data_IF_225219864541
#
_entry.id   IF_225219864541
#
_cell.length_a   1.000
_cell.length_b   1.000
_cell.length_c   1.000
_cell.angle_alpha   90.00
_cell.angle_beta   90.00
_cell.angle_gamma   90.00
#
_symmetry.space_group_name_H-M   'P 1'
#
loop_
_entity.id
_entity.type
_entity.pdbx_description
1 polymer ?
#
# COMPACT_ATOMS: atom_id res chain seq x y z
N UNK A 1 22.43 -23.60 7.11
CA UNK A 1 21.53 -24.44 5.79
C UNK A 1 19.77 -23.29 5.82
N UNK A 2 20.08 -22.51 5.18
CA UNK A 2 18.51 -22.15 4.90
C UNK A 2 17.38 -22.76 4.81
N UNK A 3 16.67 -22.33 6.00
CA UNK A 3 15.29 -22.79 6.07
C UNK A 3 14.57 -22.83 4.91
N UNK A 4 13.74 -23.82 3.97
CA UNK A 4 13.46 -23.91 3.11
C UNK A 4 11.58 -22.80 3.00
N UNK A 5 11.45 -23.38 4.33
CA UNK A 5 10.33 -23.47 5.20
C UNK A 5 10.45 -21.62 5.26
N UNK A 6 11.73 -21.00 5.19
CA UNK A 6 11.88 -19.36 5.55
C UNK A 6 12.17 -19.08 4.07
N UNK A 7 12.60 -19.40 2.95
CA UNK A 7 12.40 -18.71 1.53
C UNK A 7 11.14 -18.72 0.90
N UNK A 8 10.19 -20.02 1.38
CA UNK A 8 8.78 -20.10 0.77
C UNK A 8 8.06 -19.09 1.43
N UNK A 9 8.19 -18.87 2.41
CA UNK A 9 7.08 -17.70 3.55
C UNK A 9 7.52 -16.81 2.80
N UNK A 10 8.74 -16.11 2.52
CA UNK A 10 9.40 -14.60 2.20
C UNK A 10 8.51 -14.54 0.32
N UNK A 11 8.54 -15.79 -0.55
CA UNK A 11 8.30 -15.81 -1.75
C UNK A 11 6.72 -15.86 -1.84
N UNK A 12 6.11 -15.97 -0.78
CA UNK A 12 4.52 -16.42 -0.59
C UNK A 12 4.04 -14.77 0.06
N UNK A 13 5.08 -13.83 0.97
CA UNK A 13 4.87 -12.80 1.29
C UNK A 13 5.08 -11.68 0.11
N UNK A 14 5.72 -11.97 -0.92
CA UNK A 14 6.71 -10.72 -1.96
C UNK A 14 5.19 -11.03 -3.27
N UNK A 15 4.65 -12.89 -3.21
CA UNK A 15 3.56 -13.16 -4.48
C UNK A 15 2.35 -12.13 -4.02
N UNK A 16 2.44 -12.64 -2.70
CA UNK A 16 1.12 -11.98 -2.41
C UNK A 16 0.63 -10.46 -2.58
N UNK A 17 2.07 -9.57 -2.06
CA UNK A 17 1.70 -8.55 -2.11
C UNK A 17 1.87 -8.06 -3.81
N UNK A 18 2.31 -8.81 -4.82
CA UNK A 18 2.04 -8.52 -6.05
C UNK A 18 0.58 -8.82 -6.80
N UNK A 19 0.25 -9.80 -5.96
CA UNK A 19 -1.38 -10.47 -6.89
C UNK A 19 -2.37 -9.29 -5.75
N UNK A 20 -1.93 -8.59 -4.73
CA UNK A 20 -2.92 -7.36 -4.37
C UNK A 20 -2.82 -6.71 -5.63
N UNK A 21 -1.48 -6.23 -5.59
CA UNK A 21 -1.13 -4.75 -6.69
C UNK A 21 -1.97 -4.76 -8.07
N UNK A 22 -1.96 -6.28 -8.59
CA UNK A 22 -3.04 -6.47 -9.73
C UNK A 22 -4.67 -6.32 -9.65
N UNK A 23 -4.45 -7.08 -8.48
CA UNK A 23 -6.13 -6.93 -8.34
C UNK A 23 -6.30 -5.73 -7.84
N UNK A 24 -5.60 -4.61 -7.10
CA UNK A 24 -6.08 -3.34 -7.18
C UNK A 24 -6.42 -2.89 -8.68
N UNK A 25 -5.39 -2.64 -9.71
CA UNK A 25 -5.65 -2.60 -11.37
C UNK A 25 -6.93 -2.80 -11.46
N UNK A 26 -7.42 -4.32 -11.75
CA UNK A 26 -8.77 -4.83 -11.95
C UNK A 26 -9.81 -4.24 -11.08
N UNK A 27 -9.62 -3.83 -10.38
CA UNK A 27 -11.16 -3.31 -9.43
C UNK A 27 -11.27 -1.71 -9.59
N UNK A 28 -12.61 -2.02 -9.40
CA UNK A 28 -13.32 -0.62 -9.63
C UNK A 28 -14.06 -0.06 -8.58
N UNK A 29 -14.74 -0.72 -8.01
CA UNK A 29 -14.75 -0.27 -6.05
C UNK A 29 -13.79 0.32 -5.35
N UNK A 30 -14.15 1.32 -4.81
CA UNK A 30 -12.89 1.93 -4.20
C UNK A 30 -12.80 1.07 -2.88
N UNK A 31 -14.00 0.36 -1.79
CA UNK A 31 -13.81 -0.41 -0.92
C UNK A 31 -12.86 -1.57 -1.38
N UNK A 32 -13.47 -2.42 -2.40
CA UNK A 32 -12.31 -3.41 -2.07
C UNK A 32 -11.11 -3.29 -2.34
N UNK A 33 -10.96 -1.89 -3.37
CA UNK A 33 -9.19 -1.73 -3.46
C UNK A 33 -8.98 -1.42 -1.78
N UNK A 34 -9.68 -0.56 -1.10
CA UNK A 34 -8.87 -0.27 0.24
C UNK A 34 -8.38 -1.68 0.99
N UNK A 35 -9.25 -2.87 1.06
CA UNK A 35 -9.69 -3.78 1.41
C UNK A 35 -8.02 -4.61 0.93
N UNK A 36 -8.05 -4.51 -0.75
CA UNK A 36 -7.10 -5.15 -1.17
C UNK A 36 -5.67 -4.38 -0.61
N UNK A 37 -5.56 -3.03 -0.37
CA UNK A 37 -4.50 -2.68 0.26
C UNK A 37 -4.36 -2.84 1.66
N UNK A 38 -4.88 -3.31 2.20
CA UNK A 38 -4.86 -3.99 3.88
C UNK A 38 -4.25 -5.38 3.38
N UNK A 39 -4.82 -6.26 2.82
CA UNK A 39 -4.05 -7.32 2.71
C UNK A 39 -2.85 -7.38 2.11
N UNK A 40 -2.42 -6.14 1.52
CA UNK A 40 -1.27 -5.80 1.08
C UNK A 40 -0.26 -5.64 2.05
N UNK A 41 -0.82 -4.60 2.77
CA UNK A 41 -0.23 -4.38 4.19
C UNK A 41 0.41 -5.75 5.03
N UNK A 42 -0.38 -6.64 5.17
CA UNK A 42 -0.23 -7.56 5.80
C UNK A 42 0.77 -8.58 5.02
N UNK A 43 0.33 -8.55 4.12
CA UNK A 43 1.79 -9.42 2.93
C UNK A 43 3.28 -8.59 3.56
N UNK A 44 3.26 -7.57 3.17
CA UNK A 44 4.37 -6.72 3.60
C UNK A 44 5.25 -7.14 4.54
N UNK A 45 4.33 -6.97 5.83
CA UNK A 45 4.60 -7.52 7.36
C UNK A 45 5.35 -8.50 7.73
N UNK A 46 4.42 -9.44 6.67
CA UNK A 46 5.21 -10.56 6.79
C UNK A 46 6.64 -10.81 6.35
N UNK A 47 7.12 -9.80 5.44
CA UNK A 47 8.96 -10.05 5.20
C UNK A 47 9.56 -9.49 6.03
N UNK A 48 9.46 -8.65 7.07
CA UNK A 48 10.54 -8.60 8.53
C UNK A 48 10.12 -9.09 9.72
N UNK A 49 8.48 -9.89 9.62
CA UNK A 49 8.33 -10.81 10.68
C UNK A 49 9.19 -12.27 10.21
N UNK A 50 8.78 -12.52 9.57
CA UNK A 50 9.50 -13.94 8.81
C UNK A 50 11.26 -14.05 9.22
N UNK A 51 11.55 -12.41 8.73
CA UNK A 51 13.10 -12.74 8.98
C UNK A 51 13.55 -12.27 10.21
N UNK A 52 12.82 -11.60 10.80
CA UNK A 52 13.17 -11.89 12.39
C UNK A 52 12.88 -12.59 13.30
N UNK A 53 12.17 -13.61 13.01
CA UNK A 53 12.03 -15.23 13.73
C UNK A 53 13.16 -16.05 12.99
N UNK A 54 13.64 -15.76 12.21
CA UNK A 54 14.29 -16.49 11.25
C UNK A 54 15.66 -16.22 12.22
N UNK A 55 16.20 -14.68 11.87
CA UNK A 55 17.67 -13.92 12.53
C UNK A 55 17.71 -14.08 13.93
N UNK A 56 16.45 -14.27 14.89
CA UNK A 56 16.28 -14.20 16.09
C UNK A 56 16.69 -12.62 16.52
N UNK A 57 15.98 -11.60 15.49
CA UNK A 57 16.21 -10.61 15.84
C UNK A 57 14.60 -9.66 16.80
N UNK A 58 14.50 -9.40 17.52
CA UNK A 58 13.24 -9.10 17.91
C UNK A 58 12.99 -7.76 17.17
N UNK A 59 14.30 -7.18 17.47
CA UNK A 59 14.01 -5.61 16.69
C UNK A 59 13.16 -5.57 14.89
N UNK A 60 13.18 -6.85 14.56
CA UNK A 60 12.97 -6.85 13.12
C UNK A 60 11.27 -7.16 13.39
N UNK A 61 10.98 -8.32 14.25
CA UNK A 61 9.43 -8.68 14.54
C UNK A 61 8.78 -7.36 15.06
N UNK A 62 9.27 -6.52 15.97
CA UNK A 62 8.45 -5.23 16.43
C UNK A 62 8.70 -4.13 15.43
N UNK A 63 9.32 -4.04 13.91
CA UNK A 63 9.12 -3.21 12.91
C UNK A 63 8.47 -3.80 12.42
N UNK A 64 8.13 -5.15 12.27
CA UNK A 64 7.19 -5.85 10.67
C UNK A 64 5.21 -5.54 12.09
N UNK A 65 5.43 -6.10 13.04
CA UNK A 65 4.36 -5.79 13.89
C UNK A 65 4.05 -3.96 13.73
N UNK A 66 4.73 -3.17 13.49
CA UNK A 66 4.68 -1.88 13.52
C UNK A 66 4.03 -1.61 12.40
N UNK A 67 4.85 -2.20 10.98
CA UNK A 67 4.57 -2.18 10.10
C UNK A 67 2.95 -2.68 9.26
N UNK A 68 2.52 -3.90 10.21
CA UNK A 68 1.18 -4.52 10.24
C UNK A 68 0.17 -3.80 10.45
N UNK A 69 0.52 -2.92 11.75
CA UNK A 69 -0.91 -2.16 12.70
C UNK A 69 -0.73 -0.83 11.50
N UNK A 70 0.27 -0.18 10.86
CA UNK A 70 -0.13 0.96 10.02
C UNK A 70 -0.36 1.00 8.80
N UNK A 71 0.31 -0.40 8.42
CA UNK A 71 -0.31 -0.53 6.70
C UNK A 71 -1.40 -1.41 6.52
N UNK A 72 -1.45 -2.53 7.15
CA UNK A 72 -3.01 -3.02 7.47
C UNK A 72 -3.87 -2.64 8.03
N UNK A 73 -3.79 -2.08 9.31
CA UNK A 73 -4.85 -1.48 9.61
C UNK A 73 -5.25 0.12 9.47
N UNK A 74 -4.00 0.84 9.48
CA UNK A 74 -4.80 1.91 10.15
C UNK A 74 -5.11 3.19 8.70
N UNK A 75 -4.02 3.08 8.03
CA UNK A 75 -3.51 3.58 6.62
C UNK A 75 -5.07 2.83 6.01
N UNK A 76 -5.68 1.32 5.84
CA UNK A 76 -6.41 1.12 5.04
C UNK A 76 -7.84 1.48 5.69
N UNK A 77 -8.24 1.80 7.22
CA UNK A 77 -9.10 2.13 8.02
C UNK A 77 -9.08 3.48 7.55
N UNK A 78 -8.21 4.41 7.62
CA UNK A 78 -8.39 6.16 7.32
C UNK A 78 -8.73 6.27 5.97
N UNK A 79 -8.82 5.31 5.31
CA UNK A 79 -9.19 5.37 3.76
C UNK A 79 -10.75 5.22 3.48
N UNK A 80 -10.81 4.20 4.31
CA UNK A 80 -12.46 3.73 4.30
C UNK A 80 -12.97 4.38 4.94
N UNK A 81 -12.79 5.35 5.91
CA UNK A 81 -13.52 6.45 6.60
C UNK A 81 -13.41 7.47 5.57
N UNK A 82 -12.61 7.90 5.03
CA UNK A 82 -12.63 8.96 3.98
C UNK A 82 -13.64 8.65 3.22
N UNK A 83 -13.54 7.55 2.29
CA UNK A 83 -14.52 7.11 1.19
C UNK A 83 -16.13 6.71 2.21
N UNK A 84 -15.94 6.31 3.38
CA UNK A 84 -17.40 6.60 3.65
C UNK A 84 -18.36 8.11 3.85
N UNK A 85 -17.19 8.62 4.23
CA UNK A 85 -17.72 10.04 3.89
C UNK A 85 -18.05 10.73 2.64
N UNK A 86 -18.08 10.12 1.39
CA UNK A 86 -17.98 10.00 -0.16
C UNK A 86 -19.59 9.49 -0.43
N UNK A 87 -20.50 10.32 -1.36
CA UNK A 87 -21.72 9.97 -1.72
C UNK A 87 -21.65 8.55 -2.73
N UNK A 88 -22.68 7.50 -2.65
CA UNK A 88 -22.72 6.55 -3.16
C UNK A 88 -21.90 6.68 -5.08
N UNK A 89 -23.22 7.37 -5.55
CA UNK A 89 -22.24 8.10 -6.93
C UNK A 89 -20.86 7.94 -7.05
N UNK A 90 -20.07 8.29 -5.94
CA UNK A 90 -18.66 8.39 -6.35
C UNK A 90 -17.75 7.42 -6.05
N UNK A 91 -18.22 6.18 -5.66
CA UNK A 91 -17.43 5.50 -4.61
C UNK A 91 -16.29 4.40 -5.64
N UNK A 92 -17.02 4.83 -7.51
CA UNK A 92 -16.65 3.93 -8.37
C UNK A 92 -14.76 4.50 -8.64
N UNK A 93 -13.56 4.26 -9.15
CA UNK A 93 -12.86 4.58 -9.17
C UNK A 93 -13.22 4.75 -11.24
N UNK A 94 -12.90 5.93 -11.73
CA UNK A 94 -13.18 5.74 -13.34
C UNK A 94 -11.89 5.82 -14.12
N UNK A 95 -11.25 4.60 -14.12
CA UNK A 95 -9.74 3.87 -15.08
C UNK A 95 -9.63 5.10 -16.58
N UNK A 96 -8.88 5.63 -16.73
CA UNK A 96 -8.54 6.32 -17.74
C UNK A 96 -8.33 5.02 -18.88
N UNK A 97 -7.76 3.76 -18.51
CA UNK A 97 -7.71 2.75 -19.38
C UNK A 97 -8.99 1.72 -18.79
N UNK A 98 -8.81 1.15 -20.13
CA UNK A 98 -10.22 -0.05 -20.04
C UNK A 98 -9.16 -0.97 -18.91
N UNK A 99 -10.19 -2.50 -18.27
CA UNK A 99 -9.50 -3.15 -17.23
C UNK A 99 -8.77 -4.06 -18.18
N UNK A 100 -8.86 -4.39 -19.31
CA UNK A 100 -7.65 -5.86 -19.67
C UNK A 100 -6.72 -5.33 -20.42
N UNK A 101 -7.19 -4.22 -20.72
CA UNK A 101 -5.69 -3.05 -21.34
C UNK A 101 -4.92 -3.33 -20.34
N UNK A 102 -5.05 -2.75 -18.78
CA UNK A 102 -4.79 -2.05 -17.97
C UNK A 102 -3.81 -3.69 -17.10
N UNK A 103 -4.65 -4.81 -17.09
CA UNK A 103 -4.45 -5.74 -16.32
C UNK A 103 -2.65 -6.20 -17.45
N UNK A 104 -2.94 -6.56 -18.91
CA UNK A 104 -2.03 -6.74 -19.82
C UNK A 104 -0.84 -6.29 -19.51
N UNK A 105 -0.84 -4.48 -18.66
CA UNK A 105 0.50 -3.33 -18.39
C UNK A 105 0.77 -3.78 -17.37
N UNK A 106 0.17 -4.64 -16.75
CA UNK A 106 0.68 -4.58 -15.41
C UNK A 106 1.32 -6.15 -14.81
N UNK A 107 0.61 -7.29 -15.98
CA UNK A 107 1.51 -8.08 -16.55
C UNK A 107 2.80 -7.86 -17.33
N UNK A 108 2.77 -6.83 -18.09
CA UNK A 108 4.02 -5.95 -18.84
C UNK A 108 5.31 -5.75 -18.08
N UNK A 109 4.38 -4.68 -17.10
CA UNK A 109 5.20 -4.39 -16.06
C UNK A 109 5.74 -5.04 -14.89
N UNK A 110 5.72 -6.56 -15.05
CA UNK A 110 5.66 -7.37 -13.87
C UNK A 110 7.26 -8.08 -14.47
N UNK A 111 6.74 -8.25 -16.11
CA UNK A 111 7.86 -8.79 -16.52
C UNK A 111 8.83 -8.26 -16.65
N UNK A 112 9.21 -7.00 -17.29
CA UNK A 112 9.87 -5.89 -17.06
C UNK A 112 10.95 -5.41 -15.95
N UNK A 113 9.74 -5.69 -14.64
CA UNK A 113 10.71 -5.85 -13.05
C UNK A 113 11.31 -6.52 -12.91
N UNK A 114 10.99 -8.28 -13.78
CA UNK A 114 11.65 -9.10 -13.28
C UNK A 114 13.02 -8.83 -14.23
N UNK A 115 12.67 -8.81 -16.06
CA UNK A 115 14.07 -8.14 -16.47
C UNK A 115 15.11 -7.46 -16.43
N UNK A 116 14.59 -6.35 -15.76
CA UNK A 116 15.75 -5.31 -14.85
C UNK A 116 16.12 -5.41 -13.74
N UNK A 117 15.56 -6.16 -13.12
CA UNK A 117 16.69 -6.65 -11.64
C UNK A 117 17.14 -7.40 -11.74
N UNK A 118 16.63 -8.65 -12.65
CA UNK A 118 17.80 -9.85 -12.65
C UNK A 118 19.71 -9.84 -12.23
N UNK A 119 20.19 -8.19 -12.67
CA UNK A 119 21.85 -8.44 -12.69
C UNK A 119 21.64 -7.93 -11.10
N UNK A 120 20.60 -7.42 -10.20
CA UNK A 120 20.94 -7.13 -8.84
C UNK A 120 20.79 -8.74 -8.23
N UNK A 121 20.03 -9.43 -9.24
CA UNK A 121 19.58 -11.09 -8.01
C UNK A 121 21.03 -11.67 -8.33
N UNK A 122 21.51 -11.77 -9.50
CA UNK A 122 23.03 -12.29 -9.94
C UNK A 122 23.88 -11.72 -8.70
N UNK A 123 23.55 -10.49 -8.69
CA UNK A 123 25.25 -10.07 -8.24
C UNK A 123 25.54 -10.39 -6.86
N UNK A 124 24.03 -10.84 -6.06
CA UNK A 124 24.14 -11.03 -4.68
C UNK A 124 23.02 -12.43 -4.31
N UNK A 125 23.63 -13.70 -4.69
CA UNK A 125 22.51 -14.79 -4.31
C UNK A 125 22.25 -14.94 -2.90
N UNK A 126 21.66 -14.51 -2.43
CA UNK A 126 21.11 -14.28 -1.20
C UNK A 126 19.44 -15.09 -1.53
N UNK A 127 18.66 -16.13 -1.09
CA UNK A 127 17.00 -16.87 -1.33
C UNK A 127 16.86 -15.33 -1.09
N UNK A 128 16.68 -14.41 -0.37
CA UNK A 128 15.53 -13.42 0.31
C UNK A 128 15.66 -12.39 -0.97
N UNK A 129 17.01 -12.40 -1.87
CA UNK A 129 16.65 -11.54 -2.92
C UNK A 129 16.18 -11.42 -3.96
N UNK A 130 16.05 -13.20 -4.26
CA UNK A 130 15.01 -13.38 -5.40
C UNK A 130 13.45 -13.38 -5.14
N UNK A 131 12.97 -12.32 -4.13
CA UNK A 131 11.66 -12.17 -4.07
C UNK A 131 11.85 -10.42 -4.67
N UNK A 132 12.62 -10.16 -4.81
CA UNK A 132 12.74 -8.27 -4.80
C UNK A 132 12.40 -7.71 -6.27
N UNK A 133 12.61 -8.80 -7.37
CA UNK A 133 11.80 -8.56 -8.62
C UNK A 133 10.07 -8.54 -8.45
N UNK A 134 9.41 -9.13 -7.17
CA UNK A 134 7.96 -8.75 -7.41
C UNK A 134 7.71 -7.54 -6.35
N UNK A 135 8.66 -7.36 -5.29
CA UNK A 135 8.67 -5.90 -4.93
C UNK A 135 8.36 -4.92 -6.30
N UNK A 136 9.74 -4.77 -6.81
CA UNK A 136 10.07 -3.77 -7.98
C UNK A 136 8.75 -3.85 -8.67
N UNK A 137 7.89 -5.42 -9.15
CA UNK A 137 6.98 -4.90 -10.32
C UNK A 137 5.50 -4.21 -9.17
N UNK A 138 5.37 -4.69 -8.10
CA UNK A 138 4.26 -3.38 -7.34
C UNK A 138 4.30 -1.87 -7.46
N UNK A 139 5.93 -1.63 -7.50
CA UNK A 139 6.52 -0.27 -7.44
C UNK A 139 5.97 0.53 -8.97
N UNK A 140 6.25 -0.34 -10.30
CA UNK A 140 6.20 -0.19 -11.58
C UNK A 140 4.51 0.40 -11.37
N UNK A 141 3.51 -1.40 -11.24
CA UNK A 141 2.09 -1.06 -11.13
C UNK A 141 1.82 -0.07 -10.21
N UNK A 142 2.21 0.50 -9.44
CA UNK A 142 1.84 1.62 -8.42
C UNK A 142 1.91 2.95 -8.72
N UNK A 143 2.60 3.20 -9.69
CA UNK A 143 3.05 4.10 -10.75
C UNK A 143 1.95 4.37 -12.03
N UNK A 144 2.28 2.98 -12.51
CA UNK A 144 1.00 2.89 -13.11
C UNK A 144 -0.33 3.47 -12.68
N UNK A 145 -1.18 3.14 -11.74
CA UNK A 145 -2.16 3.24 -11.36
C UNK A 145 -2.83 4.74 -10.92
N UNK A 146 -1.47 5.56 -10.07
CA UNK A 146 -1.35 7.11 -9.95
C UNK A 146 -1.09 7.55 -10.96
N UNK A 147 -0.20 7.16 -12.36
CA UNK A 147 -0.76 7.82 -13.47
C UNK A 147 -2.20 7.95 -14.49
N UNK A 148 -2.62 6.44 -13.87
CA UNK A 148 -4.15 5.98 -14.67
C UNK A 148 -5.23 6.80 -14.07
N UNK A 149 -5.67 6.99 -12.45
CA UNK A 149 -6.34 7.12 -11.98
C UNK A 149 -6.75 8.22 -11.59
N UNK A 150 -7.58 9.16 -11.96
CA UNK A 150 -8.00 10.43 -11.15
C UNK A 150 -8.94 10.86 -10.10
N UNK A 151 -9.43 9.90 -9.23
CA UNK A 151 -10.09 10.04 -8.30
C UNK A 151 -8.56 9.73 -6.91
N UNK A 152 -9.01 10.78 -6.44
CA UNK A 152 -8.74 11.06 -5.06
C UNK A 152 -8.05 9.75 -4.36
N UNK A 153 -8.79 9.05 -4.00
CA UNK A 153 -8.59 7.84 -3.26
C UNK A 153 -8.08 7.04 -3.77
N UNK A 154 -7.81 6.89 -5.21
CA UNK A 154 -7.61 6.04 -5.83
C UNK A 154 -6.13 6.46 -6.28
N UNK A 155 -5.82 7.63 -5.99
CA UNK A 155 -4.16 8.01 -6.33
C UNK A 155 -3.74 7.56 -5.10
N UNK A 156 -4.36 8.24 -3.58
CA UNK A 156 -3.91 7.51 -2.50
C UNK A 156 -3.37 6.27 -2.08
N UNK A 157 -4.57 5.61 -2.84
CA UNK A 157 -4.34 4.09 -2.57
C UNK A 157 -3.14 3.33 -3.72
N UNK A 158 -3.13 4.25 -4.90
CA UNK A 158 -1.74 4.11 -5.65
C UNK A 158 -0.66 4.62 -5.48
N UNK A 159 -0.40 5.55 -4.15
CA UNK A 159 0.48 6.11 -3.25
C UNK A 159 1.02 5.28 -2.26
N UNK A 160 0.11 4.62 -1.77
CA UNK A 160 0.48 3.82 -0.33
C UNK A 160 1.13 2.14 -1.15
N UNK A 161 0.89 1.87 -2.00
CA UNK A 161 0.92 0.77 -2.97
C UNK A 161 1.95 1.02 -3.05
N UNK A 162 2.58 1.78 -3.90
CA UNK A 162 4.10 2.46 -4.05
C UNK A 162 5.08 2.17 -3.17
N UNK A 163 4.75 2.47 -1.92
CA UNK A 163 5.59 2.80 -0.84
C UNK A 163 5.38 1.37 -0.36
N UNK A 164 4.77 1.22 0.00
CA UNK A 164 4.95 -0.76 0.02
C UNK A 164 5.86 -1.42 -0.69
N UNK A 165 5.57 -1.38 -2.01
CA UNK A 165 6.70 -1.88 -2.56
C UNK A 165 8.50 -1.40 -2.54
N UNK A 166 8.07 -0.17 -2.36
CA UNK A 166 9.67 0.29 -1.79
C UNK A 166 10.01 -0.10 -0.18
N UNK A 167 9.24 -0.40 0.41
CA UNK A 167 9.14 -0.80 1.51
C UNK A 167 9.58 -2.39 1.90
N UNK A 168 8.78 -3.11 0.86
CA UNK A 168 9.52 -4.05 0.28
C UNK A 168 10.74 -4.96 0.23
N UNK A 169 11.28 -4.01 -1.29
CA UNK A 169 12.49 -3.90 -1.50
C UNK A 169 13.52 -4.00 -0.68
N UNK A 170 13.02 -2.44 0.27
CA UNK A 170 14.04 -2.10 1.28
C UNK A 170 14.39 -3.54 2.26
N UNK A 171 13.27 -3.93 2.93
CA UNK A 171 13.52 -5.14 3.68
C UNK A 171 14.03 -6.39 3.17
N UNK A 172 13.79 -6.41 1.71
CA UNK A 172 13.98 -7.76 1.18
C UNK A 172 16.06 -7.60 0.83
N UNK A 173 16.60 -6.59 0.48
CA UNK A 173 17.94 -5.90 -0.01
C UNK A 173 18.40 -5.68 1.62
N UNK A 174 17.82 -4.72 2.38
CA UNK A 174 18.67 -4.97 4.18
C UNK A 174 18.31 -5.99 4.90
N UNK A 175 19.79 -6.31 5.60
CA UNK A 175 19.60 -7.00 6.51
C UNK A 175 19.18 -6.19 8.05
N UNK A 176 18.34 -5.53 8.26
CA UNK A 176 18.30 -4.48 9.56
C UNK A 176 17.49 -3.70 9.32
N UNK A 177 17.23 -3.03 10.45
CA UNK A 177 15.94 -1.69 10.62
C UNK A 177 16.38 -0.47 9.76
N UNK A 178 15.78 -0.55 8.54
CA UNK A 178 16.82 0.10 7.52
C UNK A 178 16.09 2.10 7.44
N UNK A 179 16.95 2.93 7.22
CA UNK A 179 16.65 4.32 7.00
C UNK A 179 15.40 4.66 6.52
N UNK A 180 14.64 3.89 5.08
CA UNK A 180 13.83 3.95 4.33
C UNK A 180 12.55 3.58 5.48
N UNK A 181 12.40 2.57 6.90
CA UNK A 181 11.32 2.90 7.27
C UNK A 181 11.26 3.97 7.75
N UNK A 182 12.65 4.30 8.58
CA UNK A 182 12.18 5.87 9.10
C UNK A 182 11.52 6.83 8.58
N UNK A 183 12.13 7.28 7.05
CA UNK A 183 11.23 7.98 6.52
C UNK A 183 9.90 7.94 5.99
N UNK A 184 9.92 6.24 5.66
CA UNK A 184 8.37 5.91 5.60
C UNK A 184 7.49 6.45 6.75
N UNK A 185 7.89 6.35 7.89
CA UNK A 185 6.74 6.29 8.27
C UNK A 185 6.60 8.43 8.87
N UNK A 186 7.38 8.49 8.58
CA UNK A 186 7.37 10.13 8.55
C UNK A 186 6.71 10.06 7.35
N UNK A 187 6.09 10.00 6.54
CA UNK A 187 5.33 9.78 5.47
C UNK A 187 4.14 9.12 5.01
N UNK A 188 4.10 8.35 6.42
CA UNK A 188 2.80 7.84 6.88
C UNK A 188 2.07 8.80 7.99
N UNK A 189 2.86 9.51 8.75
CA UNK A 189 2.67 10.52 9.80
C UNK A 189 2.27 11.85 8.56
N UNK A 190 2.64 12.29 7.60
CA UNK A 190 1.83 13.33 6.29
C UNK A 190 0.73 12.65 5.85
N UNK A 191 0.37 11.23 5.88
CA UNK A 191 -0.73 10.53 5.05
C UNK A 191 -2.03 10.51 6.05
N UNK A 192 -1.57 10.24 7.17
CA UNK A 192 -2.65 10.32 8.49
C UNK A 192 -3.06 11.98 8.38
N UNK A 193 -1.99 13.38 8.39
CA UNK A 193 -2.18 14.25 8.54
C UNK A 193 -3.30 14.87 7.24
N UNK A 194 -3.01 14.26 5.77
CA UNK A 194 -3.66 14.92 5.03
C UNK A 194 -5.33 14.34 5.12
N UNK A 195 -5.31 12.71 5.56
CA UNK A 195 -6.61 12.17 5.20
C UNK A 195 -7.85 12.76 6.25
N UNK A 196 -7.05 13.08 7.55
CA UNK A 196 -7.82 14.17 8.54
C UNK A 196 -8.67 15.20 8.10
N UNK A 197 -7.44 15.84 7.34
CA UNK A 197 -7.45 17.03 6.62
C UNK A 197 -8.70 17.19 5.11
N UNK A 198 -8.86 16.44 4.88
CA UNK A 198 -9.97 15.81 3.69
C UNK A 198 -11.07 15.66 4.38
N UNK A 199 -10.92 14.76 5.65
CA UNK A 199 -11.66 13.98 6.43
C UNK A 199 -13.03 15.27 6.65
N UNK A 200 -12.17 16.50 7.79
CA UNK A 200 -12.99 17.42 8.17
C UNK A 200 -12.94 18.13 7.14
N UNK A 201 -12.54 18.52 6.06
CA UNK A 201 -12.90 19.64 4.91
C UNK A 201 -14.53 19.07 4.35
N UNK A 202 -14.20 17.90 4.16
CA UNK A 202 -15.47 17.17 3.26
C UNK A 202 -16.77 17.33 4.38
N UNK A 203 -16.62 16.53 5.63
CA UNK A 203 -17.64 16.47 6.84
C UNK A 203 -17.94 18.46 6.65
N UNK A 204 -17.56 19.36 6.92
CA UNK A 204 -17.69 21.06 7.09
C UNK A 204 -18.67 21.35 5.70
N UNK A 205 -17.98 20.38 4.59
CA UNK A 205 -19.15 20.45 3.26
C UNK A 205 -20.23 20.03 3.55
N UNK A 206 -20.11 18.99 3.73
CA UNK A 206 -21.50 17.76 3.85
C UNK A 206 -22.81 18.19 5.07
N UNK A 207 -21.82 18.85 6.17
CA UNK A 207 -22.71 18.88 7.42
C UNK A 207 -23.48 20.20 7.25
N UNK A 208 -23.09 21.43 6.31
CA UNK A 208 -22.59 22.42 6.87
C UNK A 208 -21.46 23.42 7.67
N UNK A 209 -20.91 24.29 7.49
CA UNK A 209 -19.95 24.68 8.72
C UNK A 209 -21.26 24.41 9.85
N UNK A 210 -21.00 24.11 11.20
CA UNK A 210 -21.82 24.31 12.24
C UNK A 210 -22.85 25.24 12.10
N UNK A 211 -23.57 25.80 11.71
CA UNK A 211 -24.62 27.02 11.91
C UNK A 211 -25.34 26.23 13.10
N UNK A 212 -24.57 26.80 14.37
CA UNK A 212 -25.15 26.95 15.13
C UNK A 212 -25.45 28.36 15.94
N UNK A 213 -25.34 29.40 15.20
CA UNK A 213 -25.50 30.69 15.24
C UNK A 213 -27.00 31.04 15.20
N UNK A 214 -27.52 29.85 13.94
CA UNK A 214 -28.63 30.45 13.32
C UNK A 214 -30.07 29.74 13.90
N UNK A 215 -29.79 29.40 15.01
CA UNK A 215 -30.65 29.13 16.20
C UNK A 215 -31.05 30.20 17.63
N UNK A 216 -30.59 31.32 17.69
CA UNK A 216 -30.98 32.39 18.41
C UNK A 216 -32.18 33.20 18.08
N UNK A 217 -32.19 33.40 16.90
CA UNK A 217 -33.09 34.10 16.19
C UNK A 217 -34.65 34.20 16.55
N UNK A 218 -35.10 32.97 16.98
CA UNK A 218 -36.82 33.46 17.01
C UNK A 218 -37.10 32.78 18.63
N UNK A 219 -37.06 34.01 18.92
CA UNK A 219 -37.65 33.89 20.09
C UNK A 219 -38.06 35.40 20.24
N UNK A 220 -39.83 35.11 19.01
CA UNK A 220 -41.01 36.37 19.65
C UNK A 220 -42.10 35.66 19.69
#
# INVERSE_FOLDING_TARGET
>A
MIDSNFITLIGFAAGGLTLAAVLIVWRRDLRAIVRLLAWQGVALAAIPVVRGLHDAELAMVVVGAAVLVLRAGVLPWLLARALAAEQEAQREATPLVNTATSLLIAGVLTIVAFAITRPLVDLAPDPVVNAVPAAFAVILIALFVMATRRHAVSQAAGFLMLDNGITAVAFLLTAGVPLIVELGASLDVLFVVLIIGVLTGRLRRAFGGADLDRLQELRD
#
